data_IF_936994962136
#
_entry.id   IF_936994962136
#
_cell.length_a   1.000
_cell.length_b   1.000
_cell.length_c   1.000
_cell.angle_alpha   90.00
_cell.angle_beta   90.00
_cell.angle_gamma   90.00
#
_symmetry.space_group_name_H-M   'P 1'
#
loop_
_entity.id
_entity.type
_entity.pdbx_description
1 polymer ?
#
# COMPACT_ATOMS: atom_id res chain seq x y z
N UNK A 1 -3.71 -1.84 -16.60
CA UNK A 1 -2.92 -2.99 -16.76
C UNK A 1 -2.80 -3.48 -15.40
N UNK A 2 -2.84 -5.15 -15.05
CA UNK A 2 -2.88 -5.75 -14.18
C UNK A 2 -1.84 -5.60 -13.11
N UNK A 3 -1.78 -4.88 -12.49
CA UNK A 3 -0.43 -4.10 -11.25
C UNK A 3 -0.29 -5.58 -10.35
N UNK A 4 0.67 -6.26 -11.00
CA UNK A 4 1.34 -7.00 -10.21
C UNK A 4 2.24 -6.93 -9.46
N UNK A 5 1.85 -7.45 -8.11
CA UNK A 5 2.73 -6.60 -6.89
C UNK A 5 4.19 -7.62 -7.12
N UNK A 6 5.22 -6.32 -7.21
CA UNK A 6 6.41 -7.08 -7.47
C UNK A 6 7.17 -7.25 -5.60
N UNK A 7 6.96 -8.61 -5.13
CA UNK A 7 7.65 -8.45 -3.64
C UNK A 7 9.72 -8.51 -4.60
N UNK A 8 10.44 -8.36 -2.96
CA UNK A 8 11.71 -8.54 -2.72
C UNK A 8 12.38 -9.61 -4.05
N UNK A 9 13.34 -9.19 -4.76
CA UNK A 9 14.07 -9.72 -5.43
C UNK A 9 14.28 -11.31 -5.54
N UNK A 10 15.06 -11.41 -4.15
CA UNK A 10 15.10 -12.47 -3.41
C UNK A 10 13.84 -13.57 -4.09
N UNK A 11 12.69 -13.14 -3.32
CA UNK A 11 11.47 -13.72 -2.97
C UNK A 11 10.93 -14.62 -4.60
N UNK A 12 10.92 -13.00 -5.77
CA UNK A 12 11.24 -13.43 -6.92
C UNK A 12 11.78 -14.57 -7.75
N UNK A 13 12.47 -14.56 -7.53
CA UNK A 13 13.75 -15.18 -8.14
C UNK A 13 13.23 -16.74 -8.04
N UNK A 14 13.65 -16.88 -6.21
CA UNK A 14 13.24 -18.11 -5.97
C UNK A 14 11.87 -18.99 -6.24
N UNK A 15 10.99 -17.89 -6.27
CA UNK A 15 9.19 -18.67 -6.56
C UNK A 15 9.16 -18.64 -8.04
N UNK A 16 9.79 -17.21 -8.43
CA UNK A 16 8.93 -17.86 -10.51
C UNK A 16 10.18 -18.70 -11.02
N UNK A 17 11.34 -18.45 -10.82
CA UNK A 17 12.46 -18.88 -11.62
C UNK A 17 12.72 -20.26 -11.18
N UNK A 18 13.30 -20.52 -10.04
CA UNK A 18 12.97 -21.63 -9.58
C UNK A 18 11.83 -22.74 -9.15
N UNK A 19 11.05 -22.27 -9.09
CA UNK A 19 9.28 -22.94 -8.58
C UNK A 19 9.61 -23.47 -7.16
N UNK A 20 10.27 -23.33 -6.08
CA UNK A 20 10.56 -23.50 -5.07
C UNK A 20 10.23 -22.41 -3.89
N UNK A 21 9.80 -22.45 -2.80
CA UNK A 21 9.67 -21.72 -1.62
C UNK A 21 11.32 -20.93 -1.18
N UNK A 22 10.64 -20.13 -0.90
CA UNK A 22 12.14 -19.21 0.34
C UNK A 22 12.30 -20.47 0.83
N UNK A 23 11.43 -21.23 2.22
CA UNK A 23 11.88 -21.98 2.58
C UNK A 23 12.66 -23.45 2.56
N UNK A 24 12.10 -23.98 1.42
CA UNK A 24 13.01 -24.92 0.56
C UNK A 24 14.07 -24.54 0.06
N UNK A 25 14.20 -23.44 -0.35
CA UNK A 25 15.32 -22.88 -1.26
C UNK A 25 16.41 -22.42 0.13
N UNK A 26 16.03 -22.05 1.79
CA UNK A 26 17.25 -21.77 2.22
C UNK A 26 17.84 -23.27 3.14
N UNK A 27 16.43 -24.65 2.98
CA UNK A 27 16.51 -25.55 3.64
C UNK A 27 18.48 -26.37 2.50
N UNK A 28 17.82 -26.14 1.11
CA UNK A 28 18.93 -26.74 0.19
C UNK A 28 20.26 -26.03 -0.03
N UNK A 29 20.24 -24.60 0.13
CA UNK A 29 21.05 -23.74 0.15
C UNK A 29 22.25 -23.40 1.89
N UNK A 30 21.62 -24.50 2.53
CA UNK A 30 22.20 -24.17 4.38
C UNK A 30 22.39 -23.39 4.77
N UNK A 31 21.27 -22.20 4.30
CA UNK A 31 21.34 -20.67 5.23
C UNK A 31 19.90 -20.77 5.32
N UNK A 32 19.81 -20.12 6.95
CA UNK A 32 19.31 -19.89 8.13
C UNK A 32 17.54 -19.55 7.56
N UNK A 33 17.09 -19.72 7.74
CA UNK A 33 15.55 -18.84 6.95
C UNK A 33 15.31 -17.63 7.70
N UNK A 34 15.88 -17.13 9.03
CA UNK A 34 16.30 -16.40 9.85
C UNK A 34 16.68 -15.23 9.00
N UNK A 35 17.89 -15.41 8.47
CA UNK A 35 18.68 -14.80 7.67
C UNK A 35 18.03 -14.42 6.21
N UNK A 36 17.70 -15.39 5.33
CA UNK A 36 16.95 -14.57 4.31
C UNK A 36 15.69 -13.75 4.55
N UNK A 37 14.89 -13.99 5.93
CA UNK A 37 13.88 -13.42 5.91
C UNK A 37 14.31 -12.17 6.54
N UNK A 38 15.22 -11.62 7.44
CA UNK A 38 15.90 -10.82 7.11
C UNK A 38 16.81 -9.84 6.51
N UNK A 39 17.34 -10.74 5.61
CA UNK A 39 17.65 -9.50 3.84
C UNK A 39 16.45 -9.18 3.49
N UNK A 40 15.22 -10.02 3.69
CA UNK A 40 14.01 -9.65 2.38
C UNK A 40 12.94 -8.87 3.27
N UNK A 41 13.56 -8.81 5.02
CA UNK A 41 12.65 -7.62 5.50
C UNK A 41 13.32 -5.81 5.64
N UNK A 42 14.02 -6.60 5.25
CA UNK A 42 15.66 -5.15 5.68
C UNK A 42 15.87 -4.80 4.30
N UNK A 43 15.10 -5.30 2.60
CA UNK A 43 15.32 -4.50 1.84
C UNK A 43 16.68 -4.57 1.11
N UNK A 44 17.39 -5.52 1.69
CA UNK A 44 18.93 -5.61 1.02
C UNK A 44 19.04 -5.75 0.18
N UNK A 45 19.63 -4.79 -0.80
CA UNK A 45 19.69 -4.82 -2.23
C UNK A 45 20.64 -6.38 -2.75
N UNK A 46 20.64 -7.00 -3.93
CA UNK A 46 21.12 -7.89 -4.49
C UNK A 46 23.09 -7.85 -4.40
N UNK A 47 23.56 -6.51 -4.76
CA UNK A 47 24.82 -6.52 -4.32
C UNK A 47 25.31 -6.01 -3.55
N UNK A 48 24.46 -6.26 -2.43
CA UNK A 48 25.09 -6.95 -0.59
C UNK A 48 25.12 -7.52 -0.49
N UNK A 49 24.49 -9.12 -1.03
CA UNK A 49 24.36 -10.64 -0.75
C UNK A 49 25.43 -11.00 -1.00
N UNK A 50 25.69 -11.74 0.38
CA UNK A 50 27.04 -12.64 0.03
C UNK A 50 27.09 -13.28 -0.46
N UNK A 51 28.55 -13.88 -1.19
CA UNK A 51 28.95 -15.02 -2.14
C UNK A 51 28.11 -16.12 -2.30
N UNK A 52 27.67 -16.60 -1.25
CA UNK A 52 27.34 -17.90 -0.81
C UNK A 52 25.90 -18.21 -1.18
N UNK A 53 25.36 -16.94 -0.65
CA UNK A 53 23.98 -16.99 -1.90
C UNK A 53 23.72 -16.84 -2.85
N UNK A 54 24.59 -16.28 -3.86
CA UNK A 54 24.51 -16.89 -5.39
C UNK A 54 25.14 -17.75 -5.45
N UNK A 55 26.61 -18.83 -4.97
CA UNK A 55 27.02 -20.01 -5.37
C UNK A 55 25.64 -21.31 -5.42
N UNK A 56 25.23 -20.39 -3.95
CA UNK A 56 23.71 -21.62 -3.56
C UNK A 56 22.82 -21.52 -4.51
N UNK A 57 22.39 -20.19 -5.62
CA UNK A 57 21.39 -20.00 -6.84
C UNK A 57 21.79 -20.99 -7.66
N UNK A 58 23.17 -21.11 -8.05
CA UNK A 58 23.79 -20.95 -9.22
C UNK A 58 23.79 -22.62 -8.95
N UNK A 59 24.09 -23.44 -8.35
CA UNK A 59 23.91 -24.46 -8.08
C UNK A 59 22.62 -24.99 -8.24
N UNK A 60 21.52 -24.47 -7.57
CA UNK A 60 20.25 -24.69 -7.50
C UNK A 60 19.28 -24.78 -8.88
N UNK A 61 19.99 -24.01 -9.62
CA UNK A 61 19.31 -23.62 -11.10
C UNK A 61 20.39 -24.04 -12.35
N UNK A 62 21.49 -24.89 -11.68
CA UNK A 62 22.46 -25.21 -12.91
C UNK A 62 22.85 -24.55 -13.29
N UNK A 63 23.20 -23.20 -13.31
CA UNK A 63 23.78 -22.19 -14.18
C UNK A 63 24.87 -21.47 -13.63
N UNK A 64 25.88 -20.73 -14.48
CA UNK A 64 26.85 -20.14 -13.62
C UNK A 64 26.86 -19.03 -13.02
N UNK A 65 27.80 -18.68 -11.99
CA UNK A 65 27.05 -17.59 -10.44
C UNK A 65 26.93 -16.63 -11.38
N UNK A 66 27.35 -15.34 -12.35
CA UNK A 66 27.51 -14.79 -13.19
C UNK A 66 25.76 -14.31 -13.55
N UNK A 67 25.59 -15.96 -14.68
CA UNK A 67 24.36 -15.71 -15.04
C UNK A 67 23.12 -15.32 -14.02
N UNK A 68 23.57 -16.13 -13.20
CA UNK A 68 22.42 -16.07 -11.66
C UNK A 68 22.46 -14.55 -11.35
N UNK A 69 23.50 -14.17 -11.20
CA UNK A 69 23.39 -12.67 -10.57
C UNK A 69 22.94 -11.45 -11.64
N UNK A 70 23.28 -11.47 -13.01
CA UNK A 70 22.71 -10.91 -13.66
C UNK A 70 21.19 -11.27 -13.89
N UNK A 71 20.79 -11.96 -13.91
CA UNK A 71 19.16 -12.49 -13.63
C UNK A 71 18.37 -12.12 -12.52
N UNK A 72 19.25 -12.03 -11.43
CA UNK A 72 18.83 -11.34 -9.91
C UNK A 72 18.99 -9.74 -9.70
N UNK A 73 20.32 -9.04 -10.75
CA UNK A 73 19.93 -7.79 -10.89
C UNK A 73 18.53 -7.68 -11.26
N UNK A 74 17.94 -8.24 -12.79
CA UNK A 74 17.52 -7.91 -13.67
C UNK A 74 15.90 -7.89 -12.33
N UNK A 75 15.76 -8.54 -11.92
CA UNK A 75 14.79 -8.57 -10.47
C UNK A 75 15.06 -7.48 -9.45
N UNK A 76 16.15 -7.03 -9.51
CA UNK A 76 16.51 -6.18 -8.73
C UNK A 76 15.99 -4.67 -9.55
N UNK A 77 15.98 -4.34 -10.65
CA UNK A 77 15.82 -3.10 -11.79
C UNK A 77 14.38 -3.19 -11.63
N UNK A 78 13.33 -4.99 -11.79
CA UNK A 78 12.31 -4.42 -11.72
C UNK A 78 11.48 -3.85 -10.50
N UNK A 79 12.21 -4.27 -9.04
CA UNK A 79 11.65 -3.89 -8.09
C UNK A 79 11.62 -2.42 -7.92
N UNK A 80 13.23 -2.40 -7.75
CA UNK A 80 13.20 -0.55 -7.76
C UNK A 80 12.40 0.01 -8.63
N UNK A 81 11.55 -0.07 -10.32
CA UNK A 81 11.05 0.53 -10.80
C UNK A 81 9.69 0.36 -10.41
N UNK A 82 9.36 -0.75 -9.95
CA UNK A 82 7.84 -0.93 -9.04
C UNK A 82 7.86 0.42 -7.70
N UNK A 83 8.92 0.01 -7.36
CA UNK A 83 8.92 0.80 -6.05
C UNK A 83 8.76 2.52 -6.62
N UNK A 84 9.67 2.62 -7.77
CA UNK A 84 9.79 4.28 -7.54
C UNK A 84 8.33 4.40 -8.29
N UNK A 85 7.29 3.83 -8.89
CA UNK A 85 6.16 3.72 -9.42
C UNK A 85 5.39 4.06 -9.20
N UNK A 86 5.26 2.97 -7.53
CA UNK A 86 4.57 3.77 -6.12
C UNK A 86 4.63 4.59 -5.67
N UNK A 87 5.96 4.56 -5.58
CA UNK A 87 6.14 6.01 -4.99
C UNK A 87 5.39 7.16 -5.26
N UNK A 88 5.55 7.30 -6.98
CA UNK A 88 4.97 8.02 -7.52
C UNK A 88 3.59 8.00 -7.87
N UNK A 89 3.13 6.75 -8.48
CA UNK A 89 1.71 7.11 -7.67
C UNK A 89 1.22 7.41 -6.24
N UNK A 90 1.84 7.44 -5.57
CA UNK A 90 1.39 7.74 -4.04
C UNK A 90 1.83 9.43 -4.59
N UNK A 91 2.70 9.91 -5.10
CA UNK A 91 2.93 11.76 -4.81
C UNK A 91 2.15 11.66 -6.56
N UNK A 92 1.29 11.08 -7.28
CA UNK A 92 0.33 11.59 -7.86
C UNK A 92 -1.31 11.34 -6.91
N UNK A 93 -1.05 10.67 -5.64
CA UNK A 93 -2.32 10.43 -4.76
C UNK A 93 -2.43 12.10 -4.55
N UNK A 94 -1.27 12.65 -4.05
CA UNK A 94 -1.48 14.38 -3.49
C UNK A 94 -2.62 15.02 -3.99
N UNK A 95 -2.73 14.76 -5.33
CA UNK A 95 -4.02 15.19 -5.41
C UNK A 95 -5.68 14.60 -5.11
N UNK A 96 -5.61 12.99 -4.84
CA UNK A 96 -6.71 12.87 -3.97
C UNK A 96 -6.82 12.96 -2.53
N UNK A 97 -5.59 13.37 -2.09
CA UNK A 97 -5.57 13.28 -0.61
C UNK A 97 -5.78 14.64 -0.09
N UNK A 98 -5.45 15.68 -1.53
CA UNK A 98 -5.72 17.45 -0.88
C UNK A 98 -7.64 17.45 -1.44
N UNK A 99 -8.14 16.78 -2.69
CA UNK A 99 -9.42 17.05 -2.96
C UNK A 99 -10.30 16.54 -1.57
N UNK A 100 -9.88 14.91 -1.15
CA UNK A 100 -10.16 14.99 0.29
C UNK A 100 -10.45 15.65 1.61
N UNK A 101 -9.25 16.26 1.90
CA UNK A 101 -9.28 17.06 2.63
C UNK A 101 -10.23 18.09 2.35
N UNK A 102 -10.40 18.83 1.13
CA UNK A 102 -10.83 20.13 1.05
C UNK A 102 -12.55 20.02 0.20
N UNK A 103 -12.75 18.30 0.37
CA UNK A 103 -14.32 18.11 0.30
C UNK A 103 -14.16 18.03 1.76
N UNK A 104 -13.65 17.95 2.69
CA UNK A 104 -14.07 17.95 4.04
C UNK A 104 -14.47 19.36 5.00
N UNK A 105 -13.69 19.74 4.47
CA UNK A 105 -13.57 21.51 4.51
C UNK A 105 -15.24 22.05 4.58
N UNK A 106 -15.72 21.54 2.49
CA UNK A 106 -16.27 21.77 2.12
C UNK A 106 -17.92 21.49 3.42
N UNK A 107 -18.13 20.22 3.32
CA UNK A 107 -18.84 19.56 3.91
C UNK A 107 -18.94 20.06 5.32
N UNK A 108 -18.00 20.53 6.28
CA UNK A 108 -18.04 21.09 7.38
C UNK A 108 -18.11 22.20 7.64
N UNK A 109 -18.32 23.18 6.58
CA UNK A 109 -18.30 24.80 6.11
C UNK A 109 -20.13 24.79 6.00
N UNK A 110 -20.62 23.51 5.33
CA UNK A 110 -22.26 23.34 4.68
C UNK A 110 -22.79 22.85 6.10
N UNK A 111 -22.20 22.26 7.09
CA UNK A 111 -22.69 21.84 8.46
C UNK A 111 -23.21 23.35 8.89
N UNK A 112 -21.84 23.79 9.11
CA UNK A 112 -21.40 25.01 9.72
C UNK A 112 -22.74 26.55 9.50
N UNK A 113 -23.04 26.46 8.14
CA UNK A 113 -23.85 27.18 7.66
C UNK A 113 -25.37 26.77 7.97
N UNK A 114 -25.48 25.21 7.71
CA UNK A 114 -26.37 25.26 8.43
C UNK A 114 -26.54 25.05 10.05
N UNK A 115 -25.99 25.78 10.79
CA UNK A 115 -26.01 25.12 11.75
C UNK A 115 -26.28 23.47 12.61
N UNK A 116 -25.77 22.53 11.77
CA UNK A 116 -26.25 21.38 11.80
C UNK A 116 -25.38 20.53 12.79
N UNK A 117 -24.05 21.07 12.94
CA UNK A 117 -22.96 20.95 13.68
C UNK A 117 -23.20 19.98 14.32
N UNK A 118 -24.34 19.77 15.36
CA UNK A 118 -24.33 18.51 16.38
C UNK A 118 -24.90 17.40 15.57
N UNK A 119 -25.52 17.42 14.67
CA UNK A 119 -26.15 16.54 14.03
C UNK A 119 -25.15 15.51 12.92
N UNK A 120 -23.54 16.22 13.11
CA UNK A 120 -22.42 15.39 12.65
C UNK A 120 -21.57 14.35 12.92
N UNK A 121 -21.99 14.83 14.62
CA UNK A 121 -20.50 14.18 15.80
C UNK A 121 -20.69 13.02 15.80
N UNK A 122 -21.76 11.99 15.57
CA UNK A 122 -22.10 10.72 15.89
C UNK A 122 -21.57 10.34 14.60
N UNK A 123 -22.02 10.70 13.10
CA UNK A 123 -21.78 10.22 11.91
C UNK A 123 -20.63 10.15 11.77
N UNK A 124 -19.67 11.53 11.91
CA UNK A 124 -18.20 11.49 12.24
C UNK A 124 -17.45 10.39 12.78
N UNK A 125 -18.01 9.98 13.81
CA UNK A 125 -17.58 9.03 14.88
C UNK A 125 -17.23 7.60 14.21
N UNK A 126 -18.51 7.31 13.72
CA UNK A 126 -18.86 6.65 12.59
C UNK A 126 -17.31 5.96 11.50
N UNK A 127 -17.75 7.41 10.80
CA UNK A 127 -16.49 7.49 9.93
C UNK A 127 -14.97 7.30 10.68
N UNK A 128 -14.88 8.08 11.84
CA UNK A 128 -13.38 7.34 12.71
C UNK A 128 -13.41 5.86 13.16
N UNK A 129 -14.19 5.32 13.36
CA UNK A 129 -14.36 4.00 13.58
C UNK A 129 -14.00 3.06 12.13
N UNK A 130 -14.67 3.42 11.40
CA UNK A 130 -14.48 3.15 10.36
C UNK A 130 -13.25 3.06 9.61
N UNK A 131 -12.87 3.82 9.44
CA UNK A 131 -11.15 4.47 9.13
C UNK A 131 -9.76 3.28 10.08
N UNK A 132 -10.00 3.76 11.30
CA UNK A 132 -9.23 2.91 12.04
C UNK A 132 -9.12 1.37 11.75
N UNK A 133 -10.81 0.83 11.99
CA UNK A 133 -10.60 -0.50 11.27
C UNK A 133 -10.55 -1.00 9.73
N UNK A 134 -10.43 -0.18 8.68
CA UNK A 134 -9.97 -0.33 7.40
C UNK A 134 -11.93 -0.81 6.52
N UNK A 135 -12.42 -0.29 7.45
CA UNK A 135 -13.78 -0.95 7.01
C UNK A 135 -14.41 -0.24 5.57
N UNK A 136 -14.39 -0.39 4.41
CA UNK A 136 -15.02 -0.24 3.44
C UNK A 136 -16.08 0.27 3.31
N UNK A 137 -17.07 -1.03 3.55
CA UNK A 137 -18.26 -0.26 3.54
C UNK A 137 -19.09 -0.05 4.70
N UNK A 138 -18.75 0.37 5.78
CA UNK A 138 -18.82 1.08 7.01
C UNK A 138 -18.22 2.90 6.88
N UNK A 139 -17.13 2.73 6.02
CA UNK A 139 -17.04 3.79 5.72
C UNK A 139 -17.94 4.41 4.76
N UNK A 140 -18.02 3.70 3.41
CA UNK A 140 -19.11 4.41 2.25
C UNK A 140 -20.49 4.73 3.64
N UNK A 141 -21.20 3.93 4.26
CA UNK A 141 -22.60 4.08 5.15
C UNK A 141 -22.56 5.69 5.95
N UNK A 142 -21.02 5.58 6.67
CA UNK A 142 -20.84 7.02 7.07
C UNK A 142 -20.74 8.25 6.25
N UNK A 143 -20.00 7.99 5.05
CA UNK A 143 -20.09 9.11 4.44
C UNK A 143 -21.39 9.52 3.58
N UNK A 144 -22.19 8.57 3.17
CA UNK A 144 -23.81 8.10 2.98
C UNK A 144 -24.36 9.22 3.75
N UNK A 145 -23.99 8.97 4.88
CA UNK A 145 -24.89 9.63 6.12
C UNK A 145 -25.02 11.29 6.36
N UNK A 146 -23.30 11.53 6.22
CA UNK A 146 -23.25 12.80 6.41
C UNK A 146 -23.15 13.74 4.94
N UNK A 147 -23.30 13.42 4.18
CA UNK A 147 -23.71 13.87 2.88
C UNK A 147 -25.00 14.15 2.54
N UNK A 148 -26.26 13.10 3.02
CA UNK A 148 -27.63 13.00 3.00
C UNK A 148 -27.75 14.07 3.82
N UNK A 149 -27.14 14.12 5.57
CA UNK A 149 -27.76 15.17 6.27
C UNK A 149 -27.76 16.72 5.57
N UNK A 150 -27.02 16.84 4.74
CA UNK A 150 -26.48 18.44 3.98
C UNK A 150 -26.94 18.26 2.98
N UNK A 151 -28.02 17.00 2.12
CA UNK A 151 -27.99 16.62 0.65
C UNK A 151 -27.30 17.25 -0.13
N UNK A 152 -26.01 17.35 0.16
CA UNK A 152 -24.80 17.17 -0.43
C UNK A 152 -24.29 16.55 -1.86
N UNK A 153 -24.10 15.77 -3.17
CA UNK A 153 -24.06 14.56 -4.19
C UNK A 153 -22.17 14.03 -3.40
N UNK A 154 -22.50 13.22 -2.88
CA UNK A 154 -21.20 12.62 -2.60
C UNK A 154 -20.02 12.77 -3.84
N UNK A 155 -18.76 13.13 -3.46
CA UNK A 155 -17.89 12.90 -5.10
C UNK A 155 -17.71 11.42 -5.39
N UNK A 156 -17.07 11.36 -6.44
CA UNK A 156 -17.38 10.33 -7.24
C UNK A 156 -15.99 9.57 -7.04
N UNK A 157 -14.76 9.87 -6.44
CA UNK A 157 -14.02 9.23 -6.08
C UNK A 157 -14.34 7.88 -4.50
N UNK A 158 -15.63 9.12 -3.83
CA UNK A 158 -16.25 7.64 -2.56
C UNK A 158 -16.50 6.52 -3.28
N UNK A 159 -17.31 6.26 -4.57
CA UNK A 159 -17.45 5.59 -5.12
C UNK A 159 -16.51 4.24 -5.92
N UNK A 160 -14.98 4.85 -6.14
CA UNK A 160 -14.07 4.21 -6.36
C UNK A 160 -13.89 2.67 -5.15
N UNK A 161 -13.24 1.82 -5.73
CA UNK A 161 -13.07 0.79 -4.30
C UNK A 161 -11.44 1.14 -4.39
N UNK A 162 -11.28 1.85 -3.28
CA UNK A 162 -10.12 1.50 -1.92
C UNK A 162 -9.72 0.55 -1.88
N UNK A 163 -8.40 0.52 -1.87
CA UNK A 163 -7.13 -0.39 -1.40
C UNK A 163 -7.04 0.07 0.21
N UNK A 164 -6.79 -1.24 1.38
CA UNK A 164 -6.66 -0.84 2.69
C UNK A 164 -5.85 0.64 3.13
N UNK A 165 -4.85 0.59 2.39
CA UNK A 165 -3.63 1.84 2.66
C UNK A 165 -4.65 3.37 2.55
N UNK A 166 -5.11 2.86 0.93
CA UNK A 166 -6.04 4.25 0.66
C UNK A 166 -6.85 5.03 1.25
N UNK A 167 -7.92 3.64 1.82
CA UNK A 167 -8.70 3.96 2.78
C UNK A 167 -8.26 4.52 4.11
N UNK A 168 -7.13 4.11 4.39
CA UNK A 168 -6.95 5.12 5.86
C UNK A 168 -6.17 6.09 5.17
N UNK A 169 -5.46 6.91 4.73
CA UNK A 169 -4.87 7.92 4.27
C UNK A 169 -6.22 8.74 3.74
N UNK A 170 -7.01 8.53 2.46
CA UNK A 170 -7.68 9.45 2.41
C UNK A 170 -8.94 9.59 3.41
N UNK A 171 -9.15 8.77 3.85
CA UNK A 171 -10.37 8.98 4.81
C UNK A 171 -9.94 9.80 6.60
N UNK A 172 -8.51 9.59 6.48
CA UNK A 172 -7.72 10.55 8.05
C UNK A 172 -7.97 11.98 7.02
N UNK A 173 -7.57 12.40 5.85
CA UNK A 173 -7.37 13.33 5.14
C UNK A 173 -8.94 14.35 5.20
N UNK A 174 -10.00 13.73 5.01
CA UNK A 174 -11.40 14.19 4.84
C UNK A 174 -11.66 14.33 6.39
N UNK A 175 -11.58 13.22 7.20
CA UNK A 175 -11.85 13.26 8.78
C UNK A 175 -11.43 14.70 9.56
N UNK A 176 -10.38 14.54 9.04
CA UNK A 176 -9.24 16.02 9.91
C UNK A 176 -10.08 16.71 9.84
N UNK A 177 -10.35 17.66 8.38
CA UNK A 177 -10.89 18.83 8.15
C UNK A 177 -12.44 18.94 8.20
N UNK A 178 -13.19 17.41 8.51
CA UNK A 178 -14.58 17.03 9.10
C UNK A 178 -14.92 17.88 10.51
N UNK A 179 -13.65 17.42 11.16
CA UNK A 179 -13.89 18.21 12.73
C UNK A 179 -12.64 19.13 13.49
N UNK A 180 -11.49 19.07 12.82
CA UNK A 180 -10.68 20.10 13.04
C UNK A 180 -10.76 21.37 11.65
N UNK A 181 -10.92 22.74 12.16
CA UNK A 181 -10.67 24.37 11.75
C UNK A 181 -12.28 24.47 11.08
N UNK A 182 -12.81 25.02 11.93
CA UNK A 182 -13.50 26.60 12.25
C UNK A 182 -11.85 26.83 12.34
#
# INVERSE_FOLDING_TARGET
>A
MSGTMIEHPIKMYIRRDLGITVEQFGKVAGIPQSTLATWIKRERRVEKLPIDFYSALSTVRKQPIESVYGELLGWQQRYDRYKQESLQAIAEEQPLFSLAAEEGRKVYRKYRTRQLESQLLEPARRLRKAIDQLNTQAFIQAMIEIYGNIELAMPTWVAKSFNKSELKEIGQAFYNELLMKG
#
